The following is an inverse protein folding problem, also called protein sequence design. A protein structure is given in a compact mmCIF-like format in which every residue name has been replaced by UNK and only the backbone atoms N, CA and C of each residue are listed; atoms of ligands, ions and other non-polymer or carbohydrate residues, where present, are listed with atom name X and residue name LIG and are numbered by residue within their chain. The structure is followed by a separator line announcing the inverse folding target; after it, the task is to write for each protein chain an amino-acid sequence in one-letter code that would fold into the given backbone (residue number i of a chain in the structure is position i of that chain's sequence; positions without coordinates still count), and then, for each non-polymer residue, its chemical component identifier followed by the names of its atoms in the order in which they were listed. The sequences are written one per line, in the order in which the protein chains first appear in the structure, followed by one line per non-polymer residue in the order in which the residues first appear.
data_IF_475136883038
#
_entry.id   IF_475136883038
#
_cell.length_a   1.000
_cell.length_b   1.000
_cell.length_c   1.000
_cell.angle_alpha   90.00
_cell.angle_beta   90.00
_cell.angle_gamma   90.00
#
_symmetry.space_group_name_H-M   'P 1'
#
loop_
_entity.id
_entity.type
_entity.pdbx_description
1 polymer ?
#
# COMPACT_ATOMS: atom_id res chain seq x y z
N UNK A 1 -22.34 1.90 39.25
CA UNK A 1 -20.51 2.13 39.56
C UNK A 1 -20.12 1.16 40.28
N UNK A 2 -19.15 0.09 40.23
CA UNK A 2 -18.78 -1.00 41.14
C UNK A 2 -18.01 -0.12 42.17
N UNK A 3 -18.33 -0.12 43.24
CA UNK A 3 -17.35 0.42 44.83
C UNK A 3 -15.55 -0.11 44.67
N UNK A 4 -15.06 0.93 44.59
CA UNK A 4 -13.74 0.20 44.59
C UNK A 4 -12.94 -0.35 45.95
N UNK A 5 -13.35 -1.55 45.52
CA UNK A 5 -12.91 -2.85 46.43
C UNK A 5 -10.83 -2.12 46.89
N UNK A 6 -10.76 -1.88 48.24
CA UNK A 6 -10.21 -1.21 48.78
C UNK A 6 -8.32 -2.55 48.86
N UNK A 7 -7.86 -2.46 47.57
CA UNK A 7 -6.94 -3.54 47.99
C UNK A 7 -5.36 -3.46 48.54
N UNK A 8 -5.25 -3.95 49.15
CA UNK A 8 -3.70 -3.97 50.11
C UNK A 8 -2.55 -5.12 49.57
N UNK A 9 -1.32 -4.36 48.98
CA UNK A 9 -0.06 -5.17 48.76
C UNK A 9 0.61 -5.06 49.95
N UNK A 10 0.97 -6.05 50.60
CA UNK A 10 1.72 -6.76 51.75
C UNK A 10 3.32 -6.75 50.86
N UNK A 11 4.42 -5.89 51.35
CA UNK A 11 5.60 -6.01 51.08
C UNK A 11 6.57 -6.01 52.33
N UNK A 12 8.07 -6.61 52.28
CA UNK A 12 8.48 -6.50 53.17
C UNK A 12 8.63 -5.04 53.66
N UNK A 13 8.41 -3.63 52.98
CA UNK A 13 8.57 -2.16 53.40
C UNK A 13 7.16 -1.43 54.21
N UNK A 14 6.31 -2.73 54.15
CA UNK A 14 4.62 -2.33 54.54
C UNK A 14 3.50 -2.82 53.78
N UNK A 15 2.36 -2.40 54.29
CA UNK A 15 1.02 -2.19 53.86
C UNK A 15 1.12 -1.19 52.70
N UNK A 16 0.39 -1.27 51.40
CA UNK A 16 0.49 -0.47 50.29
C UNK A 16 -1.07 -0.61 49.84
N UNK A 17 -1.65 0.44 49.84
CA UNK A 17 -3.33 0.65 49.48
C UNK A 17 -3.06 0.77 47.51
N UNK A 18 -3.78 -0.06 47.37
CA UNK A 18 -3.88 0.41 45.65
C UNK A 18 -4.98 0.58 45.47
N UNK A 19 -5.83 1.20 44.46
CA UNK A 19 -6.89 1.49 43.40
C UNK A 19 -6.71 0.80 42.47
N UNK A 20 -6.92 -0.82 42.23
CA UNK A 20 -6.94 -1.91 41.15
C UNK A 20 -8.42 -1.41 40.97
N UNK A 21 -7.86 -1.64 39.19
CA UNK A 21 -9.50 -1.94 38.24
C UNK A 21 -9.00 -3.52 37.90
N UNK A 22 -10.07 -4.19 37.66
CA UNK A 22 -10.34 -5.65 37.46
C UNK A 22 -10.93 -5.81 36.38
N UNK A 23 -9.95 -6.68 35.52
CA UNK A 23 -10.07 -7.15 34.15
C UNK A 23 -10.23 -8.63 34.16
N UNK A 24 -11.68 -9.04 34.26
CA UNK A 24 -12.28 -10.84 34.23
C UNK A 24 -12.93 -11.13 33.51
N UNK A 25 -13.03 -10.53 32.24
CA UNK A 25 -13.95 -10.67 31.35
C UNK A 25 -12.50 -10.55 30.26
N UNK A 26 -13.10 -11.79 28.88
CA UNK A 26 -12.22 -11.53 27.43
C UNK A 26 -11.98 -10.61 27.03
N UNK A 27 -12.99 -9.35 27.03
CA UNK A 27 -12.62 -7.93 26.58
C UNK A 27 -12.14 -7.19 26.95
N UNK A 28 -12.06 -7.10 28.51
CA UNK A 28 -11.26 -6.70 29.63
C UNK A 28 -9.98 -7.21 29.30
N UNK A 29 -9.88 -7.92 29.40
CA UNK A 29 -8.24 -8.43 29.54
C UNK A 29 -7.63 -8.68 27.93
N UNK A 30 -8.06 -8.54 26.68
CA UNK A 30 -7.45 -8.15 25.48
C UNK A 30 -7.45 -6.59 25.33
N UNK A 31 -8.13 -6.30 26.48
CA UNK A 31 -7.97 -4.84 26.10
C UNK A 31 -6.79 -3.79 26.77
N UNK A 32 -6.94 -4.37 28.25
CA UNK A 32 -5.68 -3.97 29.23
C UNK A 32 -5.74 -2.60 29.27
N UNK A 33 -4.53 -1.93 29.38
CA UNK A 33 -4.07 -0.83 29.30
C UNK A 33 -3.75 -0.30 28.14
N UNK A 34 -4.11 -1.03 26.76
CA UNK A 34 -4.12 -0.52 25.50
C UNK A 34 -4.87 0.94 25.49
N UNK A 35 -4.57 2.08 24.76
CA UNK A 35 -5.10 3.32 24.62
C UNK A 35 -4.98 3.85 25.66
N UNK A 36 -5.36 3.56 26.80
CA UNK A 36 -5.24 3.81 27.87
C UNK A 36 -4.14 5.13 28.34
N UNK A 37 -4.66 6.01 29.42
CA UNK A 37 -3.83 7.13 30.38
C UNK A 37 -2.80 6.49 30.86
N UNK A 38 -1.81 6.82 31.38
CA UNK A 38 -0.21 6.32 32.12
C UNK A 38 -1.26 5.81 33.51
N UNK A 39 -1.06 4.95 34.47
CA UNK A 39 -1.77 4.89 35.45
C UNK A 39 -0.73 5.56 36.43
N UNK A 40 -1.56 6.59 37.46
CA UNK A 40 -0.67 6.97 38.60
C UNK A 40 -0.03 6.04 39.75
N UNK A 41 0.76 6.52 40.61
CA UNK A 41 1.76 5.33 41.85
C UNK A 41 0.65 4.61 42.51
N UNK A 42 -0.56 4.83 42.59
CA UNK A 42 -1.27 4.21 43.90
C UNK A 42 -2.24 3.02 42.83
N UNK A 43 -2.56 3.68 41.25
CA UNK A 43 -3.44 2.71 40.21
C UNK A 43 -3.00 1.61 39.79
N UNK A 44 -3.66 0.45 39.33
CA UNK A 44 -3.40 -0.62 39.02
C UNK A 44 -4.44 -1.23 38.20
N UNK A 45 -4.20 -2.67 37.00
CA UNK A 45 -5.22 -3.49 36.48
C UNK A 45 -4.80 -4.87 37.12
N UNK A 46 -5.61 -5.46 37.89
CA UNK A 46 -5.60 -6.88 37.96
C UNK A 46 -6.00 -7.46 36.82
N UNK A 47 -5.42 -8.20 36.24
CA UNK A 47 -5.82 -9.47 34.84
C UNK A 47 -6.48 -10.67 35.47
N UNK A 48 -7.06 -11.24 35.52
CA UNK A 48 -7.70 -12.50 36.56
C UNK A 48 -7.35 -13.60 35.25
N UNK A 49 -6.65 -14.61 36.17
CA UNK A 49 -6.50 -15.80 34.87
C UNK A 49 -5.64 -15.50 33.47
N UNK A 50 -4.67 -15.22 33.78
CA UNK A 50 -3.59 -14.41 32.63
C UNK A 50 -2.27 -14.52 33.20
N UNK A 51 -1.74 -15.22 32.93
CA UNK A 51 0.05 -15.59 32.99
C UNK A 51 1.23 -15.00 32.03
N UNK A 52 0.85 -14.07 30.87
CA UNK A 52 1.57 -13.20 30.20
C UNK A 52 0.65 -12.25 29.73
N UNK A 53 1.19 -10.94 29.45
CA UNK A 53 0.95 -9.88 28.98
C UNK A 53 1.69 -9.17 27.92
N UNK A 54 0.88 -8.39 27.48
CA UNK A 54 1.80 -7.67 26.19
C UNK A 54 1.33 -6.29 25.78
N UNK A 55 1.97 -4.96 25.93
CA UNK A 55 2.60 -4.12 25.98
C UNK A 55 2.11 -3.14 24.06
N UNK A 56 1.25 -3.89 23.65
CA UNK A 56 0.92 -3.67 22.16
C UNK A 56 -0.09 -2.58 22.22
N UNK A 57 -0.01 -1.90 20.95
CA UNK A 57 -0.66 -0.38 21.18
C UNK A 57 -0.10 0.49 22.41
N UNK A 58 0.54 0.14 23.52
CA UNK A 58 0.88 1.13 24.24
C UNK A 58 1.66 2.02 23.80
N UNK A 59 1.97 3.10 24.77
CA UNK A 59 2.45 4.56 24.81
C UNK A 59 3.70 4.33 25.40
N UNK A 60 3.92 4.04 26.66
CA UNK A 60 4.56 4.07 28.01
C UNK A 60 4.66 2.78 28.46
N UNK A 61 5.54 2.67 29.32
CA UNK A 61 6.47 1.03 30.00
C UNK A 61 5.47 1.30 31.05
N UNK A 62 5.42 0.15 31.34
CA UNK A 62 4.52 -0.73 32.46
C UNK A 62 5.48 -1.81 33.75
N UNK A 63 5.18 -1.55 34.90
CA UNK A 63 5.63 -3.04 36.04
C UNK A 63 4.52 -3.73 36.11
N UNK A 64 5.36 -5.30 35.47
CA UNK A 64 4.60 -6.04 35.66
C UNK A 64 4.32 -7.40 36.67
N UNK A 65 3.37 -7.86 37.62
CA UNK A 65 3.89 -8.44 38.79
C UNK A 65 3.17 -9.44 38.70
N UNK A 66 3.23 -10.92 38.53
CA UNK A 66 3.09 -12.18 38.27
C UNK A 66 2.34 -12.80 39.88
N UNK A 67 1.09 -13.37 39.92
CA UNK A 67 0.76 -13.45 41.04
C UNK A 67 -0.09 -14.92 40.81
N UNK A 68 0.39 -15.77 41.85
CA UNK A 68 -0.37 -17.34 42.28
C UNK A 68 -2.17 -16.90 42.77
N UNK A 69 -2.72 -18.25 42.55
CA UNK A 69 -3.69 -17.74 43.34
C UNK A 69 -4.84 -17.29 44.17
N UNK A 70 -3.36 -17.35 45.39
CA UNK A 70 -3.65 -16.81 46.56
C UNK A 70 -3.59 -15.38 46.57
N UNK A 71 -2.77 -14.68 45.69
CA UNK A 71 -2.14 -13.54 45.65
C UNK A 71 -0.84 -13.43 46.06
N UNK A 72 0.03 -13.94 45.77
CA UNK A 72 1.74 -14.34 46.44
C UNK A 72 1.93 -13.97 44.88
N UNK A 73 2.87 -12.97 44.96
CA UNK A 73 4.21 -12.59 44.10
C UNK A 73 4.96 -13.75 43.55
N UNK A 74 4.64 -14.22 42.33
CA UNK A 74 5.80 -15.16 42.14
C UNK A 74 7.02 -14.42 41.14
N UNK A 75 6.67 -13.60 40.46
CA UNK A 75 7.66 -12.97 39.55
C UNK A 75 7.35 -11.55 39.13
N UNK A 76 8.30 -10.89 39.17
CA UNK A 76 8.65 -9.34 38.59
C UNK A 76 8.82 -8.89 37.34
N UNK A 77 8.59 -7.93 36.44
CA UNK A 77 9.01 -7.87 35.18
C UNK A 77 9.07 -5.91 35.28
N UNK A 78 10.27 -5.25 35.63
CA UNK A 78 10.59 -3.91 35.74
C UNK A 78 10.44 -3.41 34.37
N UNK A 79 9.53 -2.12 34.16
CA UNK A 79 9.89 -1.43 32.92
C UNK A 79 9.84 -2.17 31.40
N UNK A 80 8.46 -3.00 31.46
CA UNK A 80 7.98 -3.45 30.23
C UNK A 80 7.98 -2.23 29.04
N UNK A 81 8.60 -2.10 27.87
CA UNK A 81 8.63 -1.11 26.99
C UNK A 81 7.37 -1.65 26.37
N UNK A 82 6.99 -0.57 25.37
CA UNK A 82 5.52 -0.57 24.86
C UNK A 82 6.21 -1.47 23.28
N UNK A 83 5.21 -2.44 22.79
CA UNK A 83 5.07 -3.37 21.73
C UNK A 83 6.23 -4.27 22.42
N UNK A 84 6.19 -5.19 23.35
CA UNK A 84 7.11 -6.04 24.46
C UNK A 84 5.84 -6.74 24.48
N UNK A 85 6.45 -8.43 24.64
CA UNK A 85 5.56 -9.37 25.98
C UNK A 85 6.76 -9.37 26.99
N UNK A 86 5.70 -9.95 27.54
CA UNK A 86 6.18 -10.47 29.37
C UNK A 86 5.35 -12.03 29.54
N UNK A 87 6.43 -12.99 29.88
CA UNK A 87 5.87 -14.28 30.40
C UNK A 87 6.15 -14.71 31.72
N UNK A 88 5.09 -15.49 32.33
CA UNK A 88 5.40 -15.90 33.87
C UNK A 88 6.18 -16.60 33.85
N UNK A 89 7.03 -17.65 33.13
CA UNK A 89 7.72 -18.33 32.91
C UNK A 89 7.68 -19.37 31.88
N UNK A 90 8.42 -19.63 31.30
CA UNK A 90 8.47 -21.25 30.14
C UNK A 90 9.28 -22.63 30.85
N UNK A 91 8.26 -23.59 30.99
CA UNK A 91 8.61 -24.55 31.08
C UNK A 91 8.02 -25.47 32.77
N UNK A 92 8.18 -26.76 32.49
CA UNK A 92 7.10 -27.16 33.89
C UNK A 92 7.65 -26.71 35.52
N UNK A 93 8.78 -25.89 36.03
CA UNK A 93 9.20 -25.38 36.96
C UNK A 93 9.14 -24.05 36.62
N UNK A 94 8.14 -23.35 35.82
CA UNK A 94 7.39 -21.81 35.98
C UNK A 94 6.97 -22.47 37.12
N UNK A 95 7.20 -20.88 38.12
CA UNK A 95 5.77 -20.38 39.05
C UNK A 95 4.28 -20.51 38.61
N UNK A 96 3.57 -21.41 39.25
CA UNK A 96 1.89 -21.53 39.10
C UNK A 96 1.29 -20.56 39.04
N UNK A 97 1.65 -19.21 37.91
CA UNK A 97 0.81 -17.80 37.88
C UNK A 97 -0.63 -18.54 37.59
N UNK A 98 -1.28 -17.32 38.46
CA UNK A 98 -2.78 -17.33 38.20
C UNK A 98 -3.20 -15.78 37.41
N UNK A 99 -2.65 -14.84 37.67
CA UNK A 99 -3.07 -13.66 37.88
C UNK A 99 -1.86 -12.69 37.29
N UNK A 100 -2.27 -11.34 37.02
CA UNK A 100 -0.96 -10.68 36.12
C UNK A 100 -1.45 -9.30 36.97
N UNK A 101 -0.47 -8.63 37.81
CA UNK A 101 -0.92 -7.04 38.27
C UNK A 101 -0.36 -6.11 37.35
N UNK A 102 -1.02 -5.26 36.42
CA UNK A 102 -0.21 -4.13 35.85
C UNK A 102 0.16 -2.91 36.76
N UNK A 103 1.29 -2.23 36.87
CA UNK A 103 1.24 -1.39 37.68
C UNK A 103 2.20 0.07 36.68
N UNK A 104 1.86 1.02 37.21
CA UNK A 104 2.56 2.23 36.56
C UNK A 104 3.92 1.89 36.79
N UNK A 105 5.14 2.43 35.70
CA UNK A 105 6.48 2.16 35.74
C UNK A 105 7.07 2.60 36.69
N UNK A 106 7.61 1.58 37.47
CA UNK A 106 8.97 1.89 38.65
C UNK A 106 8.34 2.05 39.59
N UNK A 107 6.87 1.29 39.76
CA UNK A 107 5.96 0.73 40.97
C UNK A 107 6.84 -0.08 41.92
N UNK A 108 7.25 -1.03 41.00
CA UNK A 108 8.08 -2.11 41.46
C UNK A 108 9.53 -1.79 42.72
N UNK A 109 10.53 -1.54 42.02
CA UNK A 109 11.02 -0.24 42.96
C UNK A 109 10.30 0.72 43.98
N UNK A 110 9.90 1.38 44.04
CA UNK A 110 9.02 2.22 44.40
C UNK A 110 8.25 1.60 45.60
N UNK A 111 8.10 0.38 45.66
CA UNK A 111 6.85 -0.40 46.62
C UNK A 111 7.85 -1.78 46.95
N UNK A 112 9.13 -1.69 46.90
CA UNK A 112 9.97 -3.10 46.70
C UNK A 112 9.49 -3.84 46.81
N UNK A 113 8.41 -4.41 45.84
CA UNK A 113 7.51 -5.05 45.60
C UNK A 113 8.66 -6.71 44.93
N UNK A 114 8.67 -7.91 45.67
CA UNK A 114 9.49 -8.75 45.81
C UNK A 114 8.83 -10.53 45.81
N UNK A 115 9.61 -11.33 44.64
CA UNK A 115 8.60 -12.48 45.00
C UNK A 115 8.24 -13.03 46.49
N UNK A 116 6.93 -13.41 46.69
CA UNK A 116 7.07 -13.62 47.97
C UNK A 116 6.28 -12.77 48.81
N UNK A 117 6.13 -11.20 48.48
CA UNK A 117 4.91 -10.72 48.86
C UNK A 117 3.20 -10.61 48.63
N UNK A 118 2.41 -10.01 49.27
CA UNK A 118 1.01 -10.68 49.03
C UNK A 118 0.32 -9.70 48.97
N UNK A 119 -0.97 -9.78 47.54
CA UNK A 119 -1.55 -8.97 47.22
C UNK A 119 -3.18 -9.21 48.03
N UNK A 120 -3.69 -8.77 49.13
CA UNK A 120 -4.82 -8.96 49.28
C UNK A 120 -6.00 -7.96 48.63
N UNK A 121 -6.46 -9.28 47.76
CA UNK A 121 -8.53 -8.47 47.29
C UNK A 121 -9.11 -9.51 46.96
N UNK A 122 -10.18 -9.08 47.13
CA UNK A 122 -11.87 -9.83 47.44
C UNK A 122 -11.51 -10.83 46.36
N UNK A 123 -11.21 -10.35 45.16
CA UNK A 123 -11.55 -11.92 43.71
C UNK A 123 -10.43 -12.91 44.05
N UNK A 124 -9.14 -12.46 44.70
CA UNK A 124 -8.30 -13.97 45.48
C UNK A 124 -8.31 -14.48 46.49
N UNK A 125 -9.20 -13.98 47.21
CA UNK A 125 -9.54 -14.67 48.80
C UNK A 125 -10.88 -15.38 48.28
N UNK A 126 -11.49 -15.20 47.37
CA UNK A 126 -12.91 -16.16 47.09
C UNK A 126 -12.97 -18.02 46.47
N UNK A 127 -11.57 -17.97 46.72
CA UNK A 127 -11.55 -19.30 46.64
C UNK A 127 -11.42 -20.16 47.61
N UNK A 128 -12.43 -20.43 47.92
CA UNK A 128 -12.60 -21.57 49.36
C UNK A 128 -11.51 -22.88 49.52
N UNK A 129 -10.99 -22.73 50.61
CA UNK A 129 -9.57 -23.42 50.82
C UNK A 129 -9.76 -25.34 51.19
N UNK A 130 -10.94 -25.61 50.52
CA UNK A 130 -11.60 -26.95 50.91
C UNK A 130 -11.92 -27.92 48.73
N UNK A 131 -10.67 -28.12 48.60
CA UNK A 131 -10.97 -29.66 47.49
C UNK A 131 -10.15 -29.88 47.29
N UNK A 132 -8.81 -30.78 47.87
CA UNK A 132 -7.84 -31.04 47.30
C UNK A 132 -8.38 -32.34 46.09
N UNK A 133 -8.78 -32.26 44.99
CA UNK A 133 -9.48 -33.22 44.09
C UNK A 133 -10.13 -32.67 43.09
N UNK A 134 -10.00 -31.74 42.95
CA UNK A 134 -10.66 -31.44 41.13
C UNK A 134 -9.72 -30.95 40.53
N UNK A 135 -8.91 -31.69 39.86
CA UNK A 135 -8.51 -31.28 38.53
C UNK A 135 -8.94 -30.70 37.48
N UNK A 136 -8.46 -29.67 37.41
CA UNK A 136 -8.13 -28.83 36.04
C UNK A 136 -8.82 -28.45 34.64
N UNK A 137 -9.82 -29.00 35.30
CA UNK A 137 -11.28 -29.17 33.86
C UNK A 137 -11.55 -27.78 33.50
N UNK A 138 -11.26 -26.80 33.90
CA UNK A 138 -11.75 -25.16 33.66
C UNK A 138 -11.31 -24.37 32.92
N UNK A 139 -9.46 -24.95 33.17
CA UNK A 139 -8.63 -24.26 31.77
C UNK A 139 -8.62 -24.84 30.66
N UNK A 140 -8.79 -26.04 30.02
CA UNK A 140 -9.01 -26.60 28.56
C UNK A 140 -10.09 -26.03 28.02
N UNK A 141 -11.24 -25.64 28.23
CA UNK A 141 -12.25 -24.94 27.95
C UNK A 141 -12.53 -23.06 27.50
N UNK A 142 -11.38 -22.39 28.06
CA UNK A 142 -10.91 -21.07 28.27
C UNK A 142 -10.29 -20.99 26.72
N UNK A 143 -8.96 -21.81 26.67
CA UNK A 143 -8.25 -21.41 25.50
C UNK A 143 -8.86 -22.30 24.26
N UNK A 144 -9.94 -23.04 24.43
CA UNK A 144 -10.80 -23.44 23.12
C UNK A 144 -11.20 -22.36 22.96
N UNK A 145 -11.92 -21.51 23.25
CA UNK A 145 -12.72 -20.48 23.17
C UNK A 145 -11.91 -19.52 22.82
N UNK A 146 -11.01 -19.35 23.76
CA UNK A 146 -9.69 -18.21 22.85
C UNK A 146 -9.31 -18.44 21.10
N UNK A 147 -9.07 -19.32 21.34
CA UNK A 147 -8.45 -19.96 20.16
C UNK A 147 -9.32 -19.87 18.74
N UNK A 148 -10.91 -20.48 19.11
CA UNK A 148 -11.85 -20.23 18.41
C UNK A 148 -12.56 -18.94 17.73
N UNK A 149 -12.16 -17.87 18.70
CA UNK A 149 -12.69 -16.34 18.31
C UNK A 149 -11.32 -15.77 17.60
N UNK A 150 -9.93 -15.50 18.46
CA UNK A 150 -9.26 -15.86 17.81
C UNK A 150 -8.63 -15.99 16.12
N UNK A 151 -8.66 -17.42 16.09
CA UNK A 151 -8.05 -18.19 15.51
C UNK A 151 -8.45 -18.11 13.41
N UNK A 152 -10.29 -17.77 13.99
CA UNK A 152 -10.22 -16.93 12.48
C UNK A 152 -9.66 -15.65 11.97
N UNK A 153 -9.65 -14.41 13.18
CA UNK A 153 -9.17 -13.87 12.76
C UNK A 153 -8.05 -13.48 12.24
N UNK A 154 -6.92 -14.32 12.91
CA UNK A 154 -5.23 -14.27 12.96
C UNK A 154 -5.22 -15.36 11.33
N UNK A 155 -6.04 -15.88 10.89
CA UNK A 155 -6.07 -16.34 9.45
C UNK A 155 -7.20 -15.73 8.70
N UNK A 156 -7.78 -14.87 9.00
CA UNK A 156 -8.49 -13.84 7.60
C UNK A 156 -7.08 -13.00 7.57
N UNK A 157 -6.55 -12.21 8.92
CA UNK A 157 -5.41 -11.27 8.77
C UNK A 157 -4.21 -12.20 7.66
N UNK A 158 -3.65 -13.38 7.82
CA UNK A 158 -3.00 -13.52 7.49
C UNK A 158 -3.20 -14.06 5.72
N UNK A 159 -4.60 -14.41 5.79
CA UNK A 159 -4.72 -14.35 3.92
C UNK A 159 -4.78 -13.19 3.36
N UNK A 160 -5.30 -12.34 4.12
CA UNK A 160 -5.64 -10.69 3.68
C UNK A 160 -3.94 -9.84 3.06
N UNK A 161 -3.29 -10.45 3.97
CA UNK A 161 -1.78 -9.93 3.65
C UNK A 161 -1.11 -10.69 2.83
N UNK A 162 -1.34 -12.32 1.88
CA UNK A 162 -1.18 -12.86 1.42
C UNK A 162 -2.20 -12.45 0.10
N UNK A 163 -3.25 -12.22 -0.02
CA UNK A 163 -3.76 -11.53 -1.38
C UNK A 163 -3.39 -10.31 -1.23
N UNK A 164 -2.97 -9.36 -0.82
CA UNK A 164 -2.15 -8.08 -0.67
C UNK A 164 -0.81 -8.13 -1.63
N UNK A 165 -0.06 -9.22 -1.26
CA UNK A 165 1.57 -9.41 -2.18
C UNK A 165 0.85 -10.07 -3.44
N UNK A 166 0.00 -11.08 -3.74
CA UNK A 166 -0.51 -10.76 -5.19
C UNK A 166 -1.08 -10.00 -5.83
N UNK A 167 -1.60 -9.46 -4.96
CA UNK A 167 -2.21 -7.45 -5.57
C UNK A 167 -1.28 -6.80 -6.58
N UNK A 168 -0.19 -6.82 -5.73
CA UNK A 168 1.27 -5.96 -5.34
C UNK A 168 1.57 -6.46 -6.84
N UNK A 169 2.43 -7.64 -6.72
CA UNK A 169 2.73 -8.52 -7.80
C UNK A 169 2.09 -8.45 -9.17
N UNK A 170 0.78 -8.85 -9.28
CA UNK A 170 0.06 -8.50 -10.44
C UNK A 170 0.22 -6.87 -10.97
N UNK A 171 -0.22 -5.90 -10.04
CA UNK A 171 -0.15 -4.21 -9.94
C UNK A 171 0.75 -4.10 -10.83
N UNK A 172 2.65 -5.09 -10.20
CA UNK A 172 3.60 -4.19 -11.12
C UNK A 172 3.85 -5.04 -12.42
N UNK A 173 3.07 -6.37 -12.87
CA UNK A 173 3.19 -6.80 -13.94
C UNK A 173 2.30 -5.98 -15.03
N UNK A 174 1.43 -5.32 -14.35
CA UNK A 174 -0.48 -4.76 -15.37
C UNK A 174 1.00 -3.49 -16.04
N UNK A 175 1.61 -2.77 -14.87
CA UNK A 175 2.64 -1.60 -15.25
C UNK A 175 3.39 -1.67 -16.20
N UNK A 176 4.17 -3.18 -16.07
CA UNK A 176 4.68 -3.26 -16.86
C UNK A 176 4.33 -3.54 -18.68
N UNK A 177 3.08 -4.33 -18.76
CA UNK A 177 2.31 -4.97 -19.78
C UNK A 177 1.78 -3.03 -20.27
N UNK A 178 1.75 -2.36 -19.65
CA UNK A 178 1.05 -0.65 -19.76
C UNK A 178 2.32 -0.23 -20.71
N UNK A 179 3.47 -0.16 -20.01
CA UNK A 179 4.47 0.70 -20.93
C UNK A 179 4.82 -0.59 -22.23
N UNK A 180 4.94 -1.30 -22.12
CA UNK A 180 5.07 -2.29 -23.39
C UNK A 180 3.87 -2.25 -24.45
N UNK A 181 2.33 -2.24 -23.72
CA UNK A 181 1.54 -1.61 -24.79
C UNK A 181 1.55 -0.10 -25.48
N UNK A 182 2.03 0.78 -24.40
CA UNK A 182 2.65 2.28 -25.08
C UNK A 182 3.60 2.43 -25.90
N UNK A 183 4.75 1.60 -25.99
CA UNK A 183 5.96 1.18 -26.87
C UNK A 183 5.19 0.77 -28.02
N UNK A 184 4.41 -0.02 -28.56
CA UNK A 184 3.96 -0.48 -29.49
C UNK A 184 3.02 0.52 -30.30
N UNK A 185 2.38 1.02 -29.47
CA UNK A 185 1.48 1.75 -29.66
C UNK A 185 1.98 2.99 -30.45
N UNK A 186 3.60 3.58 -29.49
CA UNK A 186 4.16 4.93 -30.05
C UNK A 186 4.94 4.22 -31.48
N UNK A 187 5.20 2.87 -31.83
CA UNK A 187 5.92 2.70 -33.17
C UNK A 187 4.60 2.36 -34.30
N UNK A 188 3.63 1.90 -33.50
CA UNK A 188 2.23 1.67 -34.55
C UNK A 188 1.33 2.48 -34.55
N UNK A 189 1.60 3.44 -35.09
CA UNK A 189 0.87 4.98 -35.64
C UNK A 189 -0.37 5.33 -34.59
N UNK A 190 -0.01 4.92 -33.29
CA UNK A 190 -0.93 5.47 -32.15
C UNK A 190 -2.59 4.11 -32.03
N UNK A 191 -1.58 3.12 -33.06
CA UNK A 191 -3.13 2.09 -32.70
C UNK A 191 -3.37 1.48 -31.89
N UNK A 192 -4.48 1.57 -31.19
CA UNK A 192 -5.28 0.96 -30.27
C UNK A 192 -5.23 -0.76 -29.99
N UNK A 193 -5.35 -1.19 -30.97
CA UNK A 193 -5.36 -2.90 -31.74
C UNK A 193 -4.05 -3.26 -31.46
N UNK A 194 -2.92 -2.72 -31.80
CA UNK A 194 -1.48 -2.69 -31.65
C UNK A 194 -1.19 -2.84 -30.38
N UNK A 195 -1.46 -1.57 -29.19
CA UNK A 195 -1.02 -1.29 -28.02
C UNK A 195 -2.24 -2.81 -27.27
N UNK A 196 -3.57 -2.89 -27.67
CA UNK A 196 -4.34 -3.96 -26.96
C UNK A 196 -2.86 -5.81 -26.88
N UNK A 197 -2.88 -6.16 -28.04
CA UNK A 197 -2.20 -7.17 -28.53
C UNK A 197 -0.65 -7.25 -27.69
N UNK A 198 -0.01 -6.01 -27.36
CA UNK A 198 0.98 -5.73 -26.99
C UNK A 198 1.22 -6.54 -25.58
N UNK A 199 -0.01 -5.58 -25.14
CA UNK A 199 -0.47 -5.80 -23.41
C UNK A 199 -0.69 -6.92 -23.46
N UNK A 200 -1.14 -7.63 -23.87
CA UNK A 200 -2.08 -9.13 -24.23
C UNK A 200 -1.09 -9.95 -23.81
N UNK A 201 0.24 -9.75 -24.74
CA UNK A 201 1.14 -10.55 -24.62
C UNK A 201 2.75 -10.26 -23.29
N UNK A 202 2.22 -9.06 -23.27
CA UNK A 202 3.23 -8.87 -21.74
C UNK A 202 2.83 -9.38 -20.18
N UNK A 203 1.39 -9.59 -20.33
CA UNK A 203 0.53 -10.22 -19.51
C UNK A 203 1.37 -11.87 -19.33
N UNK A 204 1.70 -12.21 -20.14
CA UNK A 204 1.99 -13.59 -20.31
C UNK A 204 2.49 -14.51 -19.34
N UNK A 205 3.43 -13.21 -18.19
CA UNK A 205 4.15 -14.48 -17.03
C UNK A 205 2.66 -14.11 -16.06
N UNK A 206 1.49 -13.21 -15.71
CA UNK A 206 0.44 -13.26 -14.74
C UNK A 206 -0.34 -14.61 -15.35
N UNK A 207 -0.01 -15.41 -16.07
CA UNK A 207 -1.12 -16.13 -16.47
C UNK A 207 -0.35 -17.45 -16.81
N UNK A 208 0.55 -17.69 -15.74
CA UNK A 208 1.46 -18.80 -15.80
C UNK A 208 2.95 -18.91 -16.27
N UNK A 209 2.93 -17.92 -17.46
CA UNK A 209 4.34 -17.95 -18.09
C UNK A 209 4.96 -19.35 -18.82
N UNK A 210 5.84 -20.13 -18.70
CA UNK A 210 6.44 -20.62 -19.73
C UNK A 210 7.72 -20.87 -19.85
N UNK A 211 8.36 -21.75 -20.34
CA UNK A 211 9.40 -22.53 -20.29
C UNK A 211 9.69 -22.65 -22.28
N UNK A 212 8.99 -23.05 -22.44
CA UNK A 212 8.41 -23.43 -23.80
C UNK A 212 7.55 -22.90 -24.62
N UNK A 213 7.82 -23.00 -25.95
CA UNK A 213 7.22 -22.33 -26.90
C UNK A 213 5.41 -22.47 -26.90
N UNK A 214 5.10 -23.75 -26.24
CA UNK A 214 3.92 -24.55 -26.16
C UNK A 214 3.23 -23.79 -25.14
N UNK A 215 4.03 -23.67 -23.67
CA UNK A 215 3.66 -22.88 -22.59
C UNK A 215 3.50 -21.52 -22.52
N UNK A 216 4.02 -21.43 -23.55
CA UNK A 216 3.77 -19.56 -23.64
C UNK A 216 2.17 -19.72 -24.25
N UNK A 217 2.27 -20.19 -25.72
CA UNK A 217 1.12 -19.84 -26.26
C UNK A 217 -0.22 -20.21 -25.44
N UNK A 218 -0.12 -21.48 -24.60
CA UNK A 218 -1.31 -21.80 -23.71
C UNK A 218 -1.78 -20.57 -22.50
N UNK A 219 -0.61 -19.76 -22.23
CA UNK A 219 -0.84 -18.49 -21.30
C UNK A 219 -0.81 -17.49 -22.15
N UNK A 220 -0.54 -17.38 -23.37
CA UNK A 220 -1.62 -16.34 -23.82
C UNK A 220 -2.81 -16.30 -24.47
N UNK A 221 -3.40 -17.32 -24.95
CA UNK A 221 -4.80 -18.52 -25.01
C UNK A 221 -5.15 -18.09 -24.07
N UNK A 222 -4.82 -18.06 -22.43
CA UNK A 222 -5.53 -18.11 -21.16
C UNK A 222 -5.75 -16.67 -20.99
N UNK A 223 -5.00 -15.48 -21.23
CA UNK A 223 -4.81 -14.43 -21.41
C UNK A 223 -5.44 -13.43 -22.48
N UNK A 224 -5.74 -14.09 -23.32
CA UNK A 224 -7.06 -13.82 -24.92
C UNK A 224 -8.25 -13.92 -23.89
N UNK A 225 -8.66 -14.87 -23.75
CA UNK A 225 -9.43 -15.93 -22.97
C UNK A 225 -10.43 -15.05 -22.14
N UNK A 226 -9.26 -14.74 -20.88
CA UNK A 226 -9.84 -13.65 -19.82
C UNK A 226 -10.15 -12.28 -20.18
N UNK A 227 -8.98 -11.38 -20.82
CA UNK A 227 -9.66 -10.39 -21.02
C UNK A 227 -10.56 -10.08 -22.29
N UNK A 228 -10.10 -10.89 -23.10
CA UNK A 228 -11.63 -10.57 -24.48
C UNK A 228 -11.18 -9.47 -25.04
N UNK A 229 -12.31 -9.04 -26.15
CA UNK A 229 -11.74 -8.10 -26.74
C UNK A 229 -11.56 -6.62 -25.64
N UNK A 230 -10.84 -5.73 -26.64
CA UNK A 230 -10.88 -4.22 -25.59
C UNK A 230 -11.86 -4.10 -25.25
N UNK A 231 -12.01 -3.13 -24.04
CA UNK A 231 -13.08 -2.34 -23.62
C UNK A 231 -14.96 -3.43 -23.52
N UNK A 232 -14.61 -4.64 -23.72
CA UNK A 232 -15.72 -5.45 -23.61
C UNK A 232 -15.06 -6.61 -22.64
N UNK A 233 -14.27 -6.73 -22.71
CA UNK A 233 -13.68 -8.02 -21.73
C UNK A 233 -13.33 -7.52 -20.40
N UNK A 234 -12.41 -8.06 -19.78
CA UNK A 234 -12.12 -7.61 -18.35
C UNK A 234 -10.83 -6.81 -18.60
N UNK A 235 -10.22 -6.17 -19.54
CA UNK A 235 -9.37 -5.05 -20.07
C UNK A 235 -9.72 -4.10 -20.45
N UNK A 236 -9.53 -2.80 -20.89
CA UNK A 236 -9.57 -1.53 -21.43
C UNK A 236 -8.23 -0.98 -21.81
N UNK A 237 -7.77 -0.37 -22.77
CA UNK A 237 -7.28 0.72 -23.50
C UNK A 237 -8.11 1.78 -23.75
N UNK A 238 -7.98 2.38 -23.30
CA UNK A 238 -7.91 4.30 -23.90
C UNK A 238 -6.80 5.06 -24.09
N UNK A 239 -7.33 5.41 -25.34
CA UNK A 239 -6.07 6.28 -26.30
C UNK A 239 -6.24 7.79 -25.53
N UNK A 240 -5.56 8.26 -24.72
CA UNK A 240 -6.48 9.75 -24.43
C UNK A 240 -5.27 10.76 -25.07
N UNK A 241 -4.21 10.87 -25.85
CA UNK A 241 -3.26 11.83 -26.22
C UNK A 241 -2.87 10.67 -27.61
N UNK A 242 -2.60 11.13 -28.64
CA UNK A 242 -3.28 12.86 -29.38
C UNK A 242 -5.12 12.21 -29.24
N UNK A 243 -5.83 13.34 -29.10
CA UNK A 243 -7.44 13.79 -29.15
C UNK A 243 -7.48 14.18 -30.79
N UNK A 244 -9.03 13.56 -30.87
CA UNK A 244 -9.32 14.52 -32.61
C UNK A 244 -9.00 16.01 -32.39
N UNK A 245 -8.74 16.77 -31.53
CA UNK A 245 -8.49 18.04 -31.62
C UNK A 245 -7.05 18.42 -31.59
N UNK A 246 -5.82 17.21 -31.51
CA UNK A 246 -4.67 17.31 -31.51
C UNK A 246 -4.54 16.82 -33.23
N UNK A 247 -5.44 16.15 -34.08
CA UNK A 247 -5.58 15.97 -35.51
C UNK A 247 -6.08 17.46 -35.97
N UNK A 248 -7.24 17.74 -35.32
CA UNK A 248 -7.52 19.49 -36.29
C UNK A 248 -6.44 20.19 -36.22
N UNK A 249 -5.40 20.17 -35.51
CA UNK A 249 -4.26 21.41 -34.86
C UNK A 249 -3.04 21.06 -36.21
N UNK A 250 -2.99 19.61 -36.31
CA UNK A 250 -1.71 19.32 -36.35
C UNK A 250 -1.60 18.43 -37.89
N UNK A 251 -2.93 18.21 -38.33
CA UNK A 251 -2.53 17.41 -39.40
C UNK A 251 -1.56 17.90 -40.84
N UNK A 252 -1.18 16.72 -40.92
CA UNK A 252 0.18 17.22 -42.26
C UNK A 252 -0.79 16.15 -43.34
N UNK A 253 -1.43 17.37 -44.53
CA UNK A 253 -1.97 16.35 -45.38
C UNK A 253 -0.50 15.82 -46.74
N UNK A 254 0.44 15.92 -46.51
CA UNK A 254 1.82 15.53 -47.54
C UNK A 254 2.41 14.16 -46.81
N UNK A 255 2.06 14.15 -45.39
CA UNK A 255 2.50 12.97 -44.84
C UNK A 255 1.07 11.99 -45.30
N UNK A 256 -0.28 12.34 -45.40
CA UNK A 256 -1.30 11.59 -45.38
C UNK A 256 -1.53 11.37 -46.53
N UNK A 257 -0.76 11.59 -47.64
CA UNK A 257 -0.63 11.10 -48.89
C UNK A 257 0.40 10.38 -48.81
N UNK A 258 1.67 10.43 -48.32
CA UNK A 258 2.28 9.60 -48.52
C UNK A 258 2.00 8.21 -47.62
N UNK A 259 1.34 8.41 -47.12
CA UNK A 259 1.34 6.87 -45.69
C UNK A 259 0.40 6.25 -46.48
N UNK A 260 -0.92 6.77 -47.42
CA UNK A 260 -1.85 6.03 -48.31
C UNK A 260 -3.24 6.06 -47.15
N UNK A 261 -3.24 7.02 -46.43
CA UNK A 261 -4.47 6.85 -44.92
C UNK A 261 -5.78 7.45 -45.73
N UNK A 262 -6.09 7.51 -46.95
CA UNK A 262 -7.28 7.78 -47.42
C UNK A 262 -7.59 9.37 -46.45
N UNK A 263 -8.72 8.82 -45.72
CA UNK A 263 -9.10 10.66 -45.08
C UNK A 263 -8.84 10.21 -43.72
N UNK A 264 -8.04 9.71 -42.92
CA UNK A 264 -7.33 9.93 -41.80
C UNK A 264 -6.53 10.77 -42.07
N UNK A 265 -6.66 11.40 -40.37
CA UNK A 265 -5.41 12.31 -40.21
C UNK A 265 -4.04 12.14 -40.00
N UNK A 266 -3.10 12.52 -40.25
CA UNK A 266 -1.81 12.37 -39.39
C UNK A 266 -0.79 13.63 -39.10
N UNK A 267 -0.36 12.66 -37.78
CA UNK A 267 0.27 13.81 -37.45
C UNK A 267 1.80 13.45 -37.67
N UNK A 268 2.74 14.32 -37.69
CA UNK A 268 3.74 14.10 -38.26
C UNK A 268 4.94 13.88 -37.32
N UNK A 269 5.57 12.87 -37.17
CA UNK A 269 6.18 12.66 -36.24
C UNK A 269 7.60 13.27 -36.47
N UNK A 270 8.43 13.54 -37.55
CA UNK A 270 9.68 14.12 -37.81
C UNK A 270 9.46 15.58 -37.94
N UNK A 271 10.91 16.05 -38.09
CA UNK A 271 10.55 17.32 -37.76
C UNK A 271 10.14 18.34 -37.02
N UNK A 272 9.87 17.42 -35.92
CA UNK A 272 9.28 18.60 -34.56
C UNK A 272 9.79 19.20 -34.22
N UNK A 273 11.24 19.39 -34.41
CA UNK A 273 12.41 20.55 -33.92
C UNK A 273 12.81 21.67 -34.43
N UNK A 274 12.45 22.07 -35.98
CA UNK A 274 11.87 22.63 -36.62
C UNK A 274 10.59 23.51 -36.91
N UNK A 275 9.51 23.20 -36.08
CA UNK A 275 8.33 23.66 -36.16
C UNK A 275 8.35 24.80 -34.86
N UNK A 276 7.94 25.80 -35.04
CA UNK A 276 7.65 26.49 -34.00
C UNK A 276 6.78 26.04 -32.64
N UNK A 277 7.16 26.73 -31.24
CA UNK A 277 6.39 25.96 -30.44
C UNK A 277 4.77 26.91 -30.25
N UNK A 278 4.64 26.74 -31.97
CA UNK A 278 2.79 27.15 -31.70
C UNK A 278 2.03 26.08 -31.12
N UNK A 279 1.07 27.10 -30.01
CA UNK A 279 0.17 25.84 -29.58
C UNK A 279 -1.10 26.01 -30.55
N UNK A 280 -1.44 25.19 -30.74
CA UNK A 280 -2.65 24.57 -31.26
C UNK A 280 -4.08 25.03 -30.77
N UNK A 281 -5.10 26.09 -31.57
CA UNK A 281 -6.16 26.42 -31.31
C UNK A 281 -7.11 25.51 -30.44
N UNK A 282 -7.19 24.26 -30.99
CA UNK A 282 -8.13 23.41 -30.65
C UNK A 282 -8.32 22.42 -29.84
N UNK A 283 -6.99 22.26 -29.93
CA UNK A 283 -6.36 21.22 -28.59
C UNK A 283 -5.55 21.59 -27.70
N UNK A 284 -5.22 22.97 -27.42
CA UNK A 284 -4.14 23.69 -26.99
C UNK A 284 -2.92 23.11 -26.61
N UNK A 285 -2.58 21.97 -27.65
CA UNK A 285 -1.45 21.64 -27.30
C UNK A 285 -0.34 21.62 -28.25
N UNK A 286 0.92 22.06 -27.84
CA UNK A 286 2.10 22.34 -29.33
C UNK A 286 2.08 20.82 -29.74
N UNK A 287 2.86 20.84 -31.18
CA UNK A 287 3.31 19.27 -31.96
C UNK A 287 3.83 18.39 -31.15
N UNK A 288 4.70 19.05 -30.40
CA UNK A 288 5.75 17.96 -29.01
C UNK A 288 5.10 17.29 -28.22
N UNK A 289 3.67 18.09 -27.56
CA UNK A 289 2.21 17.15 -26.68
C UNK A 289 1.69 16.43 -27.56
N UNK A 290 1.56 17.09 -28.88
CA UNK A 290 0.32 15.66 -29.58
C UNK A 290 0.86 14.92 -30.00
N UNK A 291 2.86 14.53 -30.13
CA UNK A 291 3.25 13.43 -30.41
C UNK A 291 3.70 12.85 -29.30
N UNK A 292 2.87 13.01 -28.19
CA UNK A 292 2.62 12.02 -26.60
C UNK A 292 2.15 11.17 -26.89
N UNK A 293 2.05 9.86 -27.15
CA UNK A 293 0.87 9.12 -26.91
C UNK A 293 0.97 8.64 -25.29
N UNK A 294 -0.49 8.95 -24.47
CA UNK A 294 -1.03 8.67 -23.47
C UNK A 294 -2.57 7.71 -23.28
N UNK A 295 -1.74 6.23 -22.99
CA UNK A 295 -3.01 5.97 -22.89
C UNK A 295 -3.22 5.44 -20.95
N UNK A 296 -4.66 4.96 -20.73
CA UNK A 296 -5.31 4.75 -19.76
C UNK A 296 -5.61 3.24 -20.39
N UNK A 297 -5.02 1.76 -18.92
CA UNK A 297 -5.34 1.01 -19.10
C UNK A 297 -6.18 0.47 -18.06
N UNK A 298 -6.80 0.23 -18.02
CA UNK A 298 -7.89 -0.49 -17.29
C UNK A 298 -7.84 -1.81 -17.42
N UNK A 299 -7.42 -2.82 -15.43
CA UNK A 299 -7.53 -4.24 -16.12
C UNK A 299 -8.53 -4.46 -15.15
N UNK A 300 -9.13 -5.44 -15.02
CA UNK A 300 -10.07 -6.37 -13.71
C UNK A 300 -9.11 -7.86 -13.28
N UNK A 301 -8.67 -7.45 -12.63
CA UNK A 301 -7.92 -8.42 -11.64
C UNK A 301 -8.47 -9.17 -11.04
N UNK A 302 -8.55 -10.43 -10.91
CA UNK A 302 -9.21 -11.69 -10.32
C UNK A 302 -8.55 -11.95 -9.06
N UNK A 303 -8.63 -11.60 -7.46
CA UNK A 303 -8.63 -12.00 -6.42
C UNK A 303 -8.68 -13.86 -6.49
N UNK A 304 -7.54 -14.28 -5.80
CA UNK A 304 -7.09 -16.01 -5.78
C UNK A 304 -7.52 -16.66 -4.72
N UNK A 305 -7.48 -15.69 -3.14
CA UNK A 305 -7.27 -16.25 -1.93
C UNK A 305 -8.67 -16.29 -1.97
N UNK A 306 -9.19 -17.43 -1.27
CA UNK A 306 -10.93 -17.41 -0.82
C UNK A 306 -11.07 -16.93 0.41
N UNK A 307 -12.42 -16.45 0.67
CA UNK A 307 -12.97 -15.72 1.99
C UNK A 307 -12.36 -13.98 1.79
N UNK A 308 -11.17 -14.46 1.31
CA UNK A 308 -10.41 -12.66 1.01
C UNK A 308 -11.31 -12.10 0.26
N UNK A 309 -11.54 -12.55 -0.94
CA UNK A 309 -11.96 -12.29 -2.47
C UNK A 309 -13.43 -11.99 -2.08
N UNK A 310 -14.39 -12.31 -1.55
CA UNK A 310 -15.65 -12.01 -1.09
C UNK A 310 -16.17 -10.66 0.08
N UNK A 311 -15.14 -10.91 0.77
CA UNK A 311 -15.29 -9.70 1.76
C UNK A 311 -14.72 -8.60 0.97
N UNK A 312 -13.46 -8.47 -0.02
CA UNK A 312 -13.10 -7.19 -0.79
C UNK A 312 -14.07 -6.87 -1.76
N UNK A 313 -14.56 -8.06 -3.19
CA UNK A 313 -15.40 -7.55 -3.81
C UNK A 313 -17.00 -6.89 -3.07
N UNK A 314 -17.27 -7.41 -1.97
CA UNK A 314 -18.75 -6.76 -1.69
C UNK A 314 -18.15 -5.15 -0.63
N UNK A 315 -16.74 -4.52 -0.23
CA UNK A 315 -16.34 -3.93 0.11
C UNK A 315 -16.21 -2.95 -0.93
N UNK A 316 -15.73 -3.40 -2.32
CA UNK A 316 -15.44 -2.48 -3.13
C UNK A 316 -16.82 -2.02 -4.03
N UNK A 317 -17.79 -3.37 -4.18
CA UNK A 317 -19.20 -2.98 -4.16
C UNK A 317 -19.81 -1.53 -3.54
N UNK A 318 -19.58 -1.35 -2.52
CA UNK A 318 -20.31 -0.89 -1.69
C UNK A 318 -19.70 0.79 -1.47
N UNK A 319 -18.09 0.77 -2.24
CA UNK A 319 -17.44 2.30 -2.29
C UNK A 319 -17.71 2.38 -3.45
N UNK A 320 -18.12 1.88 -4.47
CA UNK A 320 -18.58 1.80 -6.14
C UNK A 320 -19.46 3.41 -6.27
N UNK A 321 -18.58 4.39 -6.62
CA UNK A 321 -19.68 5.87 -7.17
C UNK A 321 -20.28 5.77 -8.43
N UNK A 322 -20.26 4.15 -9.40
CA UNK A 322 -20.70 4.45 -10.78
C UNK A 322 -20.41 5.01 -11.98
N UNK A 323 -19.94 5.92 -11.31
CA UNK A 323 -19.44 7.31 -12.87
C UNK A 323 -18.42 6.43 -13.28
N UNK A 324 -18.15 5.42 -13.61
CA UNK A 324 -17.62 4.64 -14.50
C UNK A 324 -18.19 3.10 -14.53
N UNK A 325 -18.96 3.21 -15.75
CA UNK A 325 -19.36 1.90 -16.58
C UNK A 325 -18.88 0.62 -16.25
N UNK A 326 -17.82 0.63 -17.43
CA UNK A 326 -16.66 -0.36 -17.35
C UNK A 326 -15.67 -0.98 -15.98
N UNK A 327 -15.65 0.28 -14.99
CA UNK A 327 -15.17 -0.23 -13.54
C UNK A 327 -15.94 -0.81 -12.85
N UNK A 328 -17.23 -0.21 -12.99
CA UNK A 328 -18.79 -0.98 -12.33
C UNK A 328 -19.05 -2.24 -12.88
N UNK A 329 -18.65 -2.51 -13.64
CA UNK A 329 -18.53 -4.16 -14.67
C UNK A 329 -17.96 -4.82 -14.30
N UNK A 330 -16.87 -4.51 -13.87
CA UNK A 330 -15.48 -5.59 -13.15
C UNK A 330 -15.58 -5.47 -11.88
N UNK A 331 -16.43 -4.26 -11.01
CA UNK A 331 -16.47 -4.84 -9.69
C UNK A 331 -18.26 -5.57 -9.43
N UNK A 332 -19.14 -5.83 -10.20
CA UNK A 332 -19.90 -6.49 -10.33
C UNK A 332 -19.37 -8.05 -10.85
N UNK A 333 -18.44 -8.13 -11.68
CA UNK A 333 -17.73 -9.61 -11.71
C UNK A 333 -16.81 -9.96 -10.26
N UNK A 334 -16.74 -9.10 -9.51
CA UNK A 334 -15.70 -9.61 -8.58
C UNK A 334 -14.39 -8.99 -8.73
N UNK A 335 -13.57 -8.52 -9.78
CA UNK A 335 -12.40 -7.89 -10.40
C UNK A 335 -12.59 -6.75 -9.61
N UNK A 336 -11.04 -6.57 -9.10
CA UNK A 336 -10.55 -5.42 -8.47
C UNK A 336 -9.94 -4.30 -9.74
N UNK A 337 -10.70 -3.52 -9.99
CA UNK A 337 -10.19 -2.55 -10.92
C UNK A 337 -8.56 -1.82 -10.98
N UNK A 338 -7.85 -2.32 -11.55
CA UNK A 338 -6.21 -2.04 -11.72
C UNK A 338 -6.25 -0.75 -12.65
N UNK A 339 -5.99 0.66 -12.67
CA UNK A 339 -5.57 1.42 -13.51
C UNK A 339 -4.86 2.12 -13.50
N UNK A 340 -3.82 1.91 -14.90
CA UNK A 340 -2.24 2.65 -14.93
C UNK A 340 -2.92 3.40 -16.40
N UNK A 341 -2.18 5.05 -16.16
CA UNK A 341 -1.58 5.70 -17.03
C UNK A 341 -0.17 5.79 -17.69
N UNK A 342 -0.06 5.56 -18.70
CA UNK A 342 1.54 5.49 -19.33
C UNK A 342 1.12 6.47 -20.74
N UNK A 343 2.81 7.14 -20.82
CA UNK A 343 2.60 8.03 -21.16
C UNK A 343 4.25 7.83 -22.39
N UNK A 344 4.69 8.25 -23.17
CA UNK A 344 5.53 7.75 -24.18
C UNK A 344 5.53 8.37 -25.29
N UNK A 345 6.68 9.38 -26.02
CA UNK A 345 6.94 9.83 -27.57
C UNK A 345 6.50 8.81 -27.91
N UNK A 346 6.25 9.25 -29.28
CA UNK A 346 5.79 8.32 -30.53
C UNK A 346 7.26 8.41 -30.88
N UNK A 347 7.25 7.49 -31.64
CA UNK A 347 8.54 6.67 -32.59
C UNK A 347 7.73 6.69 -33.77
N UNK A 348 6.46 7.14 -34.10
CA UNK A 348 5.89 7.12 -35.54
C UNK A 348 5.22 8.41 -35.93
N UNK A 349 5.17 8.35 -37.34
CA UNK A 349 3.50 9.38 -37.38
C UNK A 349 2.29 8.94 -36.37
N UNK A 350 1.44 9.67 -36.12
CA UNK A 350 0.38 9.17 -35.38
C UNK A 350 -0.70 9.54 -36.81
N UNK A 351 -1.61 8.49 -36.44
CA UNK A 351 -2.74 8.07 -37.42
C UNK A 351 -3.86 7.81 -37.23
N UNK A 352 -4.76 8.95 -37.15
CA UNK A 352 -6.33 9.16 -36.69
C UNK A 352 -6.69 7.38 -36.68
N UNK A 353 -7.26 7.23 -35.54
CA UNK A 353 -7.99 6.16 -35.40
C UNK A 353 -9.46 6.14 -35.09
N UNK A 354 -10.48 5.01 -35.00
CA UNK A 354 -11.88 5.34 -35.02
C UNK A 354 -12.22 5.25 -33.57
N UNK A 355 -11.42 5.41 -32.37
CA UNK A 355 -11.43 5.08 -31.23
C UNK A 355 -10.83 6.28 -30.74
N UNK A 356 -10.93 7.49 -30.47
CA UNK A 356 -10.45 8.42 -30.67
C UNK A 356 -11.55 9.46 -29.29
N UNK A 357 -11.08 9.79 -28.11
CA UNK A 357 -11.57 10.56 -27.36
C UNK A 357 -11.58 12.01 -27.65
N UNK A 358 -12.70 12.62 -27.67
CA UNK A 358 -12.84 14.20 -28.14
C UNK A 358 -12.44 15.10 -26.89
N UNK A 359 -12.58 14.44 -26.09
CA UNK A 359 -12.19 15.32 -24.43
C UNK A 359 -11.39 14.36 -23.68
N UNK A 360 -10.57 15.46 -22.75
CA UNK A 360 -9.80 14.79 -21.78
C UNK A 360 -10.99 14.41 -20.94
N UNK A 361 -10.75 12.53 -21.04
CA UNK A 361 -11.43 11.77 -20.87
C UNK A 361 -11.21 11.63 -18.91
N UNK A 362 -12.17 11.14 -18.29
CA UNK A 362 -12.41 10.93 -16.51
C UNK A 362 -10.91 10.44 -16.34
N UNK A 363 -9.94 11.88 -15.26
CA UNK A 363 -9.01 10.85 -14.40
C UNK A 363 -7.53 11.75 -15.89
N UNK A 364 -7.88 12.23 -16.74
CA UNK A 364 -7.29 13.27 -17.54
C UNK A 364 -7.14 14.95 -16.70
N UNK A 365 -7.68 15.32 -15.61
CA UNK A 365 -8.20 16.15 -15.22
C UNK A 365 -9.04 17.39 -15.50
N UNK A 366 -9.84 16.94 -16.20
CA UNK A 366 -11.18 17.69 -16.71
C UNK A 366 -11.03 18.65 -16.56
N UNK A 367 -10.40 19.57 -16.31
CA UNK A 367 -10.29 20.95 -16.72
C UNK A 367 -9.76 21.57 -17.64
N UNK A 368 -10.15 22.25 -18.98
CA UNK A 368 -9.54 23.07 -19.95
C UNK A 368 -8.77 23.72 -19.55
N UNK A 369 -7.35 23.35 -19.69
CA UNK A 369 -6.57 24.10 -19.39
C UNK A 369 -6.32 25.79 -20.03
N UNK A 370 -6.57 26.54 -19.47
CA UNK A 370 -6.71 28.01 -19.87
C UNK A 370 -5.91 27.98 -21.06
N UNK A 371 -6.08 28.19 -22.34
CA UNK A 371 -4.20 28.75 -23.25
C UNK A 371 -3.50 30.19 -22.31
N UNK A 372 -4.31 30.69 -21.61
CA UNK A 372 -3.72 31.83 -21.33
C UNK A 372 -2.21 31.89 -20.37
N UNK A 373 -2.08 30.61 -19.90
CA UNK A 373 -1.12 29.68 -18.90
C UNK A 373 -1.02 28.80 -19.32
N UNK A 374 0.37 28.42 -19.98
CA UNK A 374 1.51 28.06 -19.96
C UNK A 374 1.46 26.95 -18.71
N UNK A 375 1.63 25.77 -18.49
CA UNK A 375 2.20 25.29 -16.87
C UNK A 375 3.36 26.21 -16.85
N UNK A 376 3.48 26.94 -15.66
CA UNK A 376 4.80 27.34 -15.61
C UNK A 376 5.58 26.51 -14.92
N UNK A 377 6.03 25.59 -15.97
CA UNK A 377 7.57 25.00 -16.10
C UNK A 377 8.61 25.23 -16.90
N UNK A 378 8.70 26.72 -17.08
CA UNK A 378 9.53 27.78 -17.21
C UNK A 378 10.08 28.24 -15.96
N UNK A 379 10.21 27.55 -15.05
CA UNK A 379 11.11 28.50 -13.76
C UNK A 379 12.38 27.36 -14.13
N UNK A 380 13.30 28.11 -13.73
CA UNK A 380 14.70 27.55 -13.53
C UNK A 380 14.69 26.13 -12.84
N UNK A 381 14.81 24.78 -13.00
CA UNK A 381 15.15 24.05 -12.42
C UNK A 381 15.14 24.03 -11.03
N UNK A 382 14.54 23.71 -10.01
CA UNK A 382 14.65 23.83 -8.29
C UNK A 382 15.87 23.63 -8.29
N UNK A 383 16.93 24.68 -7.47
CA UNK A 383 17.88 24.78 -7.05
C UNK A 383 18.50 23.61 -6.68
N UNK A 384 19.37 23.19 -6.97
CA UNK A 384 19.83 21.57 -6.36
C UNK A 384 20.18 22.01 -4.83
N UNK A 385 19.70 22.10 -3.74
CA UNK A 385 20.24 22.74 -2.48
C UNK A 385 21.16 21.38 -1.88
N UNK A 386 21.31 20.45 -2.88
CA UNK A 386 21.71 19.28 -1.65
C UNK A 386 23.58 19.68 -2.28
N UNK A 387 24.23 19.70 -1.14
CA UNK A 387 25.95 19.55 -1.15
C UNK A 387 26.61 18.55 -2.31
N UNK A 388 25.98 18.23 -3.29
CA UNK A 388 26.36 17.02 -3.99
C UNK A 388 26.14 17.86 -5.83
N UNK A 389 25.32 18.77 -5.99
CA UNK A 389 25.62 19.75 -6.96
C UNK A 389 26.18 20.60 -7.02
N UNK A 390 27.50 20.56 -7.89
CA UNK A 390 28.22 21.93 -8.49
C UNK A 390 27.37 22.65 -9.31
N UNK A 391 27.31 23.75 -9.21
CA UNK A 391 26.61 24.88 -10.85
C UNK A 391 27.66 24.56 -11.54
N UNK A 392 27.30 24.57 -12.74
CA UNK A 392 28.23 24.25 -13.82
C UNK A 392 28.70 26.15 -13.51
N UNK A 393 29.75 26.14 -14.61
CA UNK A 393 30.05 27.66 -14.45
C UNK A 393 29.19 28.13 -15.33
N UNK A 394 29.16 29.81 -15.15
CA UNK A 394 27.78 30.16 -15.92
C UNK A 394 28.48 30.77 -16.93
N UNK A 395 29.59 30.30 -17.40
CA UNK A 395 29.76 31.00 -19.03
C UNK A 395 30.49 29.64 -19.62
N UNK A 396 29.97 29.33 -20.68
CA UNK A 396 30.95 28.50 -21.55
C UNK A 396 31.57 29.34 -22.20
N UNK A 397 33.21 29.04 -22.36
CA UNK A 397 34.17 30.69 -23.24
C UNK A 397 33.68 29.89 -24.30
N UNK A 398 33.77 31.37 -24.58
CA UNK A 398 33.34 31.57 -25.92
C UNK A 398 34.58 30.40 -26.99
N UNK A 399 34.15 29.50 -27.37
CA UNK A 399 35.24 29.00 -28.15
C UNK A 399 34.62 28.90 -29.69
N UNK A 400 35.64 29.35 -30.46
CA UNK A 400 34.82 29.37 -32.34
C UNK A 400 35.53 27.98 -32.69
N UNK A 401 35.28 27.28 -33.31
CA UNK A 401 36.07 26.16 -33.61
C UNK A 401 36.59 26.12 -35.22
N UNK A 402 36.20 27.49 -35.90
CA UNK A 402 36.99 28.18 -36.75
C UNK A 402 37.83 29.05 -36.54
N UNK A 403 38.38 29.47 -35.52
CA UNK A 403 39.39 30.79 -34.89
C UNK A 403 40.27 30.08 -34.13
N UNK A 404 40.19 28.97 -33.64
CA UNK A 404 40.95 28.38 -32.05
C UNK A 404 40.34 26.90 -32.22
N UNK A 405 40.65 25.95 -33.15
CA UNK A 405 40.68 24.35 -32.88
C UNK A 405 41.29 23.73 -31.88
N UNK A 406 42.49 24.44 -31.50
CA UNK A 406 43.12 23.61 -29.97
C UNK A 406 42.59 23.90 -28.74
N UNK A 407 41.90 24.82 -28.53
CA UNK A 407 41.61 24.79 -27.24
C UNK A 407 40.11 24.78 -26.97
N UNK A 408 39.29 24.02 -27.98
CA UNK A 408 38.17 23.39 -28.67
C UNK A 408 38.06 22.13 -27.97
N UNK A 409 38.88 21.32 -27.29
CA UNK A 409 38.40 19.97 -26.72
C UNK A 409 37.35 19.69 -25.99
N UNK A 410 36.42 19.46 -26.15
CA UNK A 410 35.09 19.19 -25.65
C UNK A 410 35.49 18.00 -24.43
N UNK A 411 35.41 19.00 -22.99
CA UNK A 411 35.65 18.15 -21.99
C UNK A 411 34.54 16.46 -21.73
N UNK A 412 34.83 15.39 -21.66
CA UNK A 412 33.97 15.16 -21.58
C UNK A 412 32.94 15.14 -20.35
N UNK A 413 31.51 15.39 -20.55
CA UNK A 413 30.35 15.54 -19.92
C UNK A 413 30.43 14.64 -18.92
N UNK A 414 30.99 14.99 -18.03
CA UNK A 414 30.31 13.88 -16.36
C UNK A 414 29.13 14.71 -15.79
N UNK A 415 27.95 14.07 -16.82
CA UNK A 415 26.44 14.59 -15.89
C UNK A 415 26.48 13.32 -15.29
N UNK A 416 26.76 13.77 -13.77
CA UNK A 416 25.83 12.79 -13.01
C UNK A 416 24.76 13.07 -12.90
N UNK A 417 23.64 12.12 -13.51
CA UNK A 417 22.52 12.24 -13.38
C UNK A 417 22.16 12.05 -12.10
N UNK A 418 21.01 13.02 -11.37
CA UNK A 418 20.16 12.35 -10.16
C UNK A 418 19.47 11.14 -10.04
N UNK A 419 19.75 10.22 -9.06
CA UNK A 419 19.14 8.70 -9.78
C UNK A 419 17.81 9.24 -8.53
N UNK A 420 16.68 8.92 -9.33
CA UNK A 420 15.57 9.20 -8.55
C UNK A 420 15.60 8.46 -7.55
N UNK A 421 15.34 8.82 -5.96
CA UNK A 421 14.65 8.22 -4.84
C UNK A 421 13.28 7.79 -4.74
#
# INVERSE_FOLDING_TARGET
MPIPASSILHTASGAHALDLRLADTFFTRLRGLMLAAPLHRAQGLLITRCASVHAACMRYPIDVVYLDRHGVVTRCTAGLRPWRASFSGLGWRAPRTAHTLELAAGAIAALHIRPGDRLQHPRLEAAPATVAGMRDKAQRGSAMIEFTVIGPIITLLGLSILQYGMLFLARTQINYAAFMAAREGAVAHASVSSAYAAYTRALIPLYGGGQTPAQLAAALAKANADLGANGSGNASIELLNPTRQSFDDWNDVHRQIALHTGNRRVIPYSGQSLKDQKVGATSSQTIQDANLIKLRITHGYLPKVPLVKNLYATYLKWLDPHTDAFHTKLLASGRIPVVTHVTVHMQSDAIEGNSLVSAPGPGNGGTPVNPGNPPVTSGPPPACDNLSCTDPPVTPPACNPFTDPQHCVPEPCTVICCTPS
#
